data_IF_753629977024
#
_entry.id   IF_753629977024
#
_cell.length_a   1.000
_cell.length_b   1.000
_cell.length_c   1.000
_cell.angle_alpha   90.00
_cell.angle_beta   90.00
_cell.angle_gamma   90.00
#
_symmetry.space_group_name_H-M   'P 1'
#
loop_
_entity.id
_entity.type
_entity.pdbx_description
1 polymer ?
#
# COMPACT_ATOMS: atom_id res chain seq x y z
N UNK A 1 -12.94 -5.85 -12.06
CA UNK A 1 -11.39 -6.22 -11.97
C UNK A 1 -11.42 -6.85 -10.55
N UNK A 2 -10.08 -7.52 -10.19
CA UNK A 2 -9.81 -8.19 -8.89
C UNK A 2 -9.09 -6.83 -8.39
N UNK A 3 -9.01 -7.14 -7.28
CA UNK A 3 -8.86 -6.15 -6.43
C UNK A 3 -7.57 -6.92 -5.66
N UNK A 4 -6.35 -6.77 -5.24
CA UNK A 4 -5.29 -7.54 -4.23
C UNK A 4 -4.94 -6.26 -3.46
N UNK A 5 -5.04 -6.78 -1.78
CA UNK A 5 -4.53 -6.00 -0.86
C UNK A 5 -2.96 -6.38 -0.73
N UNK A 6 -2.18 -5.06 -0.69
CA UNK A 6 -1.06 -5.37 0.07
C UNK A 6 -0.29 -4.69 1.34
N UNK A 7 -0.94 -5.77 2.74
CA UNK A 7 -0.53 -4.70 3.89
C UNK A 7 0.60 -4.15 4.33
N UNK A 8 0.50 -3.60 5.32
CA UNK A 8 1.62 -2.74 5.78
C UNK A 8 2.35 -3.90 6.78
N UNK A 9 2.98 -2.99 7.85
CA UNK A 9 4.13 -4.06 8.65
C UNK A 9 3.38 -4.70 9.72
N UNK A 10 2.02 -4.46 9.79
CA UNK A 10 1.06 -5.53 10.90
C UNK A 10 0.50 -6.52 10.07
N UNK A 11 0.83 -6.85 8.76
CA UNK A 11 0.22 -7.87 7.73
C UNK A 11 -1.15 -8.35 8.16
N UNK A 12 -1.37 -9.42 8.09
CA UNK A 12 -2.99 -9.72 8.06
C UNK A 12 -4.02 -10.16 8.91
N UNK A 13 -4.01 -8.68 9.29
CA UNK A 13 -4.80 -8.53 10.74
C UNK A 13 -6.29 -8.89 10.64
N UNK A 14 -7.06 -9.10 11.79
CA UNK A 14 -8.80 -9.21 11.33
C UNK A 14 -9.62 -8.30 10.54
N UNK A 15 -8.55 -6.95 11.15
CA UNK A 15 -9.22 -5.44 10.68
C UNK A 15 -9.12 -5.60 8.99
N UNK A 16 -7.78 -6.17 8.33
CA UNK A 16 -7.63 -5.85 6.89
C UNK A 16 -8.26 -7.06 6.16
N UNK A 17 -8.76 -7.75 6.99
CA UNK A 17 -9.64 -9.73 6.12
C UNK A 17 -11.01 -8.75 6.74
N UNK A 18 -11.66 -8.21 7.05
CA UNK A 18 -12.76 -7.52 7.23
C UNK A 18 -12.98 -6.41 6.25
N UNK A 19 -11.30 -5.18 5.92
CA UNK A 19 -11.67 -4.21 4.92
C UNK A 19 -11.36 -5.30 3.59
N UNK A 20 -10.86 -6.59 2.87
CA UNK A 20 -10.64 -7.28 2.48
C UNK A 20 -12.27 -7.78 1.75
N UNK A 21 -13.29 -8.22 2.60
CA UNK A 21 -14.46 -8.93 2.27
C UNK A 21 -15.23 -7.52 2.37
N UNK A 22 -15.11 -6.32 2.55
CA UNK A 22 -16.06 -5.23 2.17
C UNK A 22 -15.70 -4.54 0.79
N UNK A 23 -14.67 -5.07 0.53
CA UNK A 23 -14.06 -4.27 -1.49
C UNK A 23 -13.92 -5.90 -1.75
N UNK A 24 -14.68 -7.02 -1.83
CA UNK A 24 -14.43 -7.96 -2.45
C UNK A 24 -12.86 -8.63 -2.83
N UNK A 25 -11.68 -7.88 -2.02
CA UNK A 25 -10.65 -8.49 -2.95
C UNK A 25 -10.18 -10.16 -2.81
N UNK A 26 -9.77 -10.36 -3.82
CA UNK A 26 -9.67 -11.79 -3.84
C UNK A 26 -8.53 -12.58 -3.29
N UNK A 27 -7.38 -11.24 -2.95
CA UNK A 27 -5.82 -11.61 -2.35
C UNK A 27 -5.81 -11.08 -1.91
N UNK A 28 -5.34 -11.65 0.22
CA UNK A 28 -3.89 -10.37 0.62
C UNK A 28 -2.78 -10.84 0.51
N UNK A 29 -1.99 -10.05 0.22
CA UNK A 29 -0.20 -10.21 0.03
C UNK A 29 0.05 -9.88 1.59
N UNK A 30 0.62 -10.46 2.51
CA UNK A 30 1.30 -10.52 3.48
C UNK A 30 2.85 -10.64 4.15
N UNK A 31 3.67 -9.55 4.35
CA UNK A 31 5.05 -10.15 4.38
C UNK A 31 5.32 -11.81 5.78
N UNK A 32 4.27 -12.22 6.36
CA UNK A 32 4.03 -13.06 7.35
C UNK A 32 3.31 -14.76 6.95
N UNK A 33 2.97 -14.66 5.77
CA UNK A 33 3.22 -16.12 5.03
C UNK A 33 1.01 -15.92 5.55
N UNK A 34 0.34 -15.01 5.74
CA UNK A 34 -1.12 -15.26 6.55
C UNK A 34 -1.33 -15.72 7.81
N UNK A 35 -0.06 -15.65 8.38
CA UNK A 35 0.17 -15.27 10.00
C UNK A 35 -0.64 -13.94 10.51
N UNK A 36 -1.55 -13.91 11.81
CA UNK A 36 -1.65 -13.20 12.18
C UNK A 36 -0.57 -12.76 13.47
N UNK A 37 0.30 -11.95 13.73
CA UNK A 37 1.16 -11.73 14.30
C UNK A 37 1.58 -11.42 15.45
N UNK A 38 -0.43 -10.67 16.00
CA UNK A 38 -0.81 -10.00 17.05
C UNK A 38 0.33 -9.08 17.74
N UNK A 39 0.86 -7.94 17.10
CA UNK A 39 2.12 -7.36 17.57
C UNK A 39 0.96 -6.45 18.16
N UNK A 40 1.44 -5.91 19.54
CA UNK A 40 1.10 -5.03 20.90
C UNK A 40 1.52 -3.50 19.70
N UNK A 41 1.93 -3.10 19.58
CA UNK A 41 1.95 -1.87 19.15
C UNK A 41 3.11 -1.90 17.46
N UNK A 42 2.82 -0.67 17.16
CA UNK A 42 3.77 -0.29 15.98
C UNK A 42 4.79 -0.33 16.11
N UNK A 43 5.85 0.15 16.81
CA UNK A 43 7.09 -0.28 17.33
C UNK A 43 7.64 -1.51 17.12
N UNK A 44 6.94 -2.51 17.54
CA UNK A 44 7.01 -3.96 17.78
C UNK A 44 6.91 -4.67 16.42
N UNK A 45 6.03 -4.37 15.63
CA UNK A 45 6.07 -4.52 14.12
C UNK A 45 7.15 -4.09 13.08
N UNK A 46 7.21 -3.16 13.23
CA UNK A 46 8.40 -2.06 12.23
C UNK A 46 9.85 -3.13 12.70
N UNK A 47 9.99 -2.94 14.24
CA UNK A 47 11.46 -4.14 14.48
C UNK A 47 11.51 -5.73 14.09
N UNK A 48 10.66 -5.98 14.25
CA UNK A 48 10.18 -7.27 13.62
C UNK A 48 10.08 -7.50 12.48
N UNK A 49 9.66 -6.78 11.53
CA UNK A 49 9.70 -6.42 9.76
C UNK A 49 11.03 -6.08 9.79
N UNK A 50 11.84 -5.41 10.25
CA UNK A 50 12.97 -5.13 9.81
C UNK A 50 14.08 -6.07 9.88
N UNK A 51 13.69 -6.61 10.92
CA UNK A 51 14.47 -7.96 11.11
C UNK A 51 14.37 -9.01 10.45
N UNK A 52 13.42 -9.91 10.30
CA UNK A 52 12.91 -11.68 9.69
C UNK A 52 12.10 -11.15 8.27
N UNK A 53 12.20 -9.81 7.71
CA UNK A 53 11.65 -9.89 6.43
C UNK A 53 12.41 -8.61 5.49
N UNK A 54 11.96 -7.80 5.45
CA UNK A 54 12.68 -6.19 5.17
C UNK A 54 12.07 -5.85 3.79
N UNK A 55 12.76 -5.19 2.68
CA UNK A 55 11.99 -4.15 2.03
C UNK A 55 11.73 -5.26 0.85
N UNK A 56 13.16 -5.69 0.73
CA UNK A 56 13.66 -6.69 -0.48
C UNK A 56 12.69 -8.22 -0.59
N UNK A 57 12.90 -8.76 0.51
CA UNK A 57 12.06 -10.19 0.54
C UNK A 57 10.38 -9.72 0.27
N UNK A 58 9.67 -8.22 1.19
CA UNK A 58 8.90 -8.59 0.53
C UNK A 58 8.08 -8.04 -0.55
N UNK A 59 9.18 -7.01 -1.05
CA UNK A 59 9.23 -6.94 -2.65
C UNK A 59 8.95 -8.39 -3.80
N UNK A 60 9.87 -9.41 -3.80
CA UNK A 60 9.78 -10.40 -4.17
C UNK A 60 8.77 -11.18 -3.68
N UNK A 61 8.55 -11.20 -2.86
CA UNK A 61 7.05 -11.68 -1.73
C UNK A 61 5.73 -11.72 -3.31
N UNK A 62 5.56 -10.01 -3.29
CA UNK A 62 4.99 -9.50 -4.15
C UNK A 62 5.30 -10.07 -5.60
N UNK A 63 6.59 -9.88 -6.08
CA UNK A 63 6.59 -9.99 -7.73
C UNK A 63 6.08 -11.50 -7.89
N UNK A 64 6.76 -12.40 -7.34
CA UNK A 64 6.60 -14.30 -7.08
C UNK A 64 4.53 -14.00 -6.74
N UNK A 65 4.06 -13.15 -6.20
CA UNK A 65 2.26 -13.10 -6.37
C UNK A 65 2.19 -13.01 -7.78
N UNK A 66 2.51 -11.74 -8.23
CA UNK A 66 1.91 -11.28 -9.54
C UNK A 66 2.26 -11.59 -10.54
N UNK A 67 3.61 -12.82 -10.52
CA UNK A 67 3.18 -14.02 -11.85
C UNK A 67 2.19 -14.93 -11.85
N UNK A 68 1.33 -14.91 -10.84
CA UNK A 68 0.30 -15.61 -11.02
C UNK A 68 -1.07 -15.21 -11.24
N UNK A 69 -1.66 -13.69 -11.77
CA UNK A 69 -2.35 -12.80 -12.03
C UNK A 69 -2.75 -13.34 -13.42
N UNK A 70 -3.38 -13.98 -13.96
CA UNK A 70 -4.22 -14.12 -14.91
C UNK A 70 -5.20 -13.46 -15.67
N UNK A 71 -5.86 -12.46 -14.92
CA UNK A 71 -6.34 -11.34 -15.12
C UNK A 71 -6.56 -9.62 -15.06
N UNK A 72 -6.66 -8.86 -15.05
CA UNK A 72 -6.95 -7.31 -15.02
C UNK A 72 -6.94 -7.19 -13.40
N UNK A 73 -6.16 -6.83 -12.60
CA UNK A 73 -6.18 -6.22 -11.31
C UNK A 73 -6.01 -5.17 -10.97
N UNK A 74 -6.25 -4.88 -9.88
CA UNK A 74 -5.98 -3.10 -8.86
C UNK A 74 -5.08 -3.92 -7.99
N UNK A 75 -4.08 -3.23 -7.10
CA UNK A 75 -3.21 -3.27 -6.30
C UNK A 75 -3.73 -2.24 -5.49
N UNK A 76 -3.98 -2.81 -4.20
CA UNK A 76 -4.26 -1.10 -2.88
C UNK A 76 -3.16 -1.61 -1.72
N UNK A 77 -2.14 -0.74 -1.73
CA UNK A 77 -1.23 -0.55 -0.55
C UNK A 77 -1.29 -0.05 0.48
N UNK A 78 -0.85 -0.08 1.37
CA UNK A 78 -0.71 0.57 2.97
C UNK A 78 0.41 0.22 3.35
N UNK A 79 0.93 1.41 3.89
CA UNK A 79 2.36 1.80 4.10
C UNK A 79 3.33 1.39 3.99
N UNK A 80 3.67 0.31 4.07
CA UNK A 80 5.22 -0.32 3.59
C UNK A 80 4.84 -0.96 2.29
N UNK A 81 3.78 -1.71 2.35
CA UNK A 81 3.02 -1.88 0.64
C UNK A 81 2.78 -1.36 0.25
N UNK A 82 2.19 0.21 0.15
CA UNK A 82 2.23 0.61 -1.10
C UNK A 82 3.96 1.48 -1.47
N UNK A 83 4.73 1.09 -0.64
CA UNK A 83 5.97 1.25 -1.56
C UNK A 83 6.41 0.10 -2.04
N UNK A 84 5.94 -0.80 -1.49
CA UNK A 84 6.75 -2.55 -2.48
C UNK A 84 5.94 -2.02 -3.22
N UNK A 85 4.63 -1.82 -3.95
CA UNK A 85 3.76 -1.82 -5.34
C UNK A 85 4.41 -0.71 -5.82
N UNK A 86 4.58 0.70 -5.34
CA UNK A 86 5.36 1.25 -5.90
C UNK A 86 6.87 1.20 -6.69
N UNK A 87 7.68 0.39 -5.85
CA UNK A 87 9.19 -0.24 -6.46
C UNK A 87 8.72 -1.54 -7.49
N UNK A 88 7.93 -2.04 -7.48
CA UNK A 88 6.92 -3.07 -8.30
C UNK A 88 6.65 -2.29 -9.53
N UNK A 89 6.23 -1.15 -9.77
CA UNK A 89 5.34 -0.90 -10.81
C UNK A 89 6.49 -0.24 -12.36
N UNK A 90 7.42 -0.37 -11.80
CA UNK A 90 8.76 -0.36 -12.99
C UNK A 90 8.88 -2.10 -13.46
N UNK A 91 8.08 -2.57 -12.82
CA UNK A 91 8.94 -4.07 -13.53
C UNK A 91 8.74 -4.41 -15.01
N UNK A 92 9.24 -4.49 -15.60
CA UNK A 92 8.37 -5.10 -16.94
C UNK A 92 7.68 -6.52 -16.75
N UNK A 93 8.46 -7.45 -16.44
CA UNK A 93 7.24 -8.98 -15.64
C UNK A 93 6.31 -9.04 -15.01
N UNK A 94 5.74 -7.66 -14.65
CA UNK A 94 4.47 -7.61 -14.51
C UNK A 94 3.02 -7.43 -15.61
N UNK A 95 2.48 -8.26 -15.61
CA UNK A 95 1.42 -8.35 -17.08
C UNK A 95 0.14 -7.31 -16.97
N UNK A 96 -0.22 -8.19 -15.89
CA UNK A 96 -1.94 -8.23 -15.41
C UNK A 96 -2.32 -7.27 -14.22
N UNK A 97 -1.53 -6.37 -13.58
CA UNK A 97 -1.76 -4.91 -13.03
C UNK A 97 -2.14 -3.72 -13.56
N UNK A 98 -2.98 -3.63 -13.90
CA UNK A 98 -3.73 -2.20 -14.30
C UNK A 98 -3.31 -1.28 -13.48
N UNK A 99 -3.44 -0.87 -12.67
CA UNK A 99 -4.08 0.00 -11.63
C UNK A 99 -3.12 -0.54 -9.91
N UNK A 100 -3.06 0.87 -9.57
CA UNK A 100 -2.33 0.51 -8.29
C UNK A 100 -2.88 1.47 -7.22
N UNK A 101 -3.00 1.69 -5.84
CA UNK A 101 -3.32 2.94 -5.23
C UNK A 101 -2.72 2.58 -3.98
N UNK A 102 -2.11 3.40 -3.33
CA UNK A 102 -1.03 3.67 -2.93
C UNK A 102 -1.15 4.67 -1.50
N UNK A 103 -1.96 3.93 -0.32
CA UNK A 103 -2.06 4.90 0.57
C UNK A 103 -0.34 5.45 1.78
N UNK A 104 -0.74 6.40 2.22
CA UNK A 104 0.57 6.38 2.91
C UNK A 104 2.01 5.91 2.56
N UNK A 105 2.21 5.69 2.09
CA UNK A 105 3.47 4.81 1.56
C UNK A 105 5.39 5.77 1.40
N UNK A 106 5.46 5.90 3.20
CA UNK A 106 6.37 6.56 3.50
C UNK A 106 8.00 6.35 2.57
N UNK A 107 7.93 5.17 2.41
CA UNK A 107 9.62 5.04 1.72
C UNK A 107 9.24 5.30 -0.07
N UNK A 108 8.00 5.52 -0.22
CA UNK A 108 8.68 5.98 -1.51
C UNK A 108 9.31 7.17 -2.36
N UNK A 109 9.65 7.77 -1.15
CA UNK A 109 11.05 9.11 -0.96
C UNK A 109 12.19 8.52 -1.33
N UNK A 110 12.30 7.01 -1.37
CA UNK A 110 13.92 6.61 -1.03
C UNK A 110 13.68 6.25 -2.81
N UNK A 111 13.09 6.25 -3.65
CA UNK A 111 12.32 5.55 -4.58
C UNK A 111 11.88 6.32 -5.92
N UNK A 112 12.56 7.23 -5.92
CA UNK A 112 12.20 8.67 -6.73
C UNK A 112 12.30 8.68 -8.54
N UNK A 113 13.00 7.51 -8.31
CA UNK A 113 13.55 7.68 -9.90
C UNK A 113 12.48 6.59 -10.51
N UNK A 114 11.95 5.73 -9.85
CA UNK A 114 10.80 4.97 -10.81
C UNK A 114 9.90 5.99 -11.47
N UNK A 115 9.69 4.77 -12.86
CA UNK A 115 8.73 4.90 -14.03
C UNK A 115 7.90 4.20 -13.98
N UNK A 116 6.40 4.67 -13.37
CA UNK A 116 5.71 3.33 -13.34
C UNK A 116 5.69 2.75 -14.62
N UNK A 117 4.79 1.61 -14.97
CA UNK A 117 4.58 0.73 -16.18
C UNK A 117 3.20 0.78 -15.94
N UNK A 118 2.34 1.55 -15.34
CA UNK A 118 0.80 1.31 -14.89
C UNK A 118 0.55 2.39 -14.30
N UNK A 119 -0.87 2.49 -14.06
CA UNK A 119 -1.41 3.68 -13.14
C UNK A 119 -1.04 3.15 -11.70
N UNK A 120 -0.53 4.51 -11.47
CA UNK A 120 -0.44 4.17 -9.86
C UNK A 120 -0.67 5.46 -9.08
N UNK A 121 -1.77 5.61 -8.59
CA UNK A 121 -2.40 6.83 -7.57
C UNK A 121 -2.32 6.49 -6.35
N UNK A 122 -1.18 7.41 -5.77
CA UNK A 122 -0.92 8.02 -4.28
C UNK A 122 -1.51 8.68 -3.74
N UNK A 123 -1.99 8.25 -2.20
CA UNK A 123 -2.72 8.56 -1.34
C UNK A 123 -1.43 9.72 -0.60
N UNK A 124 -1.59 10.46 -0.57
CA UNK A 124 -0.72 11.14 0.51
C UNK A 124 -0.93 11.57 1.91
N UNK A 125 -0.38 11.26 2.91
CA UNK A 125 -0.97 11.69 4.80
C UNK A 125 -0.69 13.43 4.75
N UNK A 126 -1.42 13.97 5.40
CA UNK A 126 -1.47 15.57 5.66
C UNK A 126 -0.09 15.69 6.26
N UNK A 127 0.84 14.99 6.57
CA UNK A 127 2.12 15.38 7.17
C UNK A 127 3.09 13.77 7.34
N UNK A 128 4.16 13.96 7.25
CA UNK A 128 5.69 12.94 7.53
C UNK A 128 6.23 13.38 8.18
N UNK A 129 6.91 12.66 9.04
CA UNK A 129 8.28 13.18 10.23
C UNK A 129 9.33 13.08 9.68
N UNK A 130 9.84 12.64 8.35
CA UNK A 130 10.99 12.40 8.15
C UNK A 130 11.19 13.23 7.12
N UNK A 131 10.12 13.78 6.14
CA UNK A 131 10.20 14.47 4.65
C UNK A 131 9.09 15.16 4.40
N UNK A 132 9.36 16.37 3.64
CA UNK A 132 8.40 17.22 3.49
C UNK A 132 7.17 16.52 2.07
N UNK A 133 6.13 16.37 3.05
CA UNK A 133 4.64 15.42 1.65
C UNK A 133 4.81 16.23 0.37
N UNK A 134 4.35 17.49 0.53
CA UNK A 134 4.17 18.51 -0.78
C UNK A 134 5.23 18.66 -1.70
N UNK A 135 6.13 18.55 -1.11
CA UNK A 135 7.76 18.29 -2.20
C UNK A 135 7.76 17.28 -2.99
N UNK A 136 7.35 16.03 -1.90
CA UNK A 136 7.48 14.68 -2.62
C UNK A 136 6.60 13.95 -3.52
N UNK A 137 5.40 15.06 -3.21
CA UNK A 137 3.75 15.08 -4.32
C UNK A 137 4.00 15.74 -5.56
N UNK A 138 4.80 16.64 -5.14
CA UNK A 138 5.01 17.95 -6.72
C UNK A 138 5.78 17.50 -7.37
N UNK A 139 7.20 16.48 -7.22
CA UNK A 139 7.92 15.62 -7.77
C UNK A 139 7.29 14.73 -8.45
N UNK A 140 6.74 13.74 -7.60
CA UNK A 140 5.58 12.79 -8.65
C UNK A 140 4.90 12.83 -9.15
N UNK A 141 3.69 13.74 -8.86
CA UNK A 141 2.72 14.24 -9.87
C UNK A 141 3.33 14.62 -11.59
N UNK A 142 4.57 14.71 -11.64
CA UNK A 142 5.30 15.11 -13.00
C UNK A 142 5.57 13.53 -13.65
N UNK A 143 5.06 12.75 -13.15
CA UNK A 143 5.36 11.22 -13.61
C UNK A 143 4.42 11.04 -14.83
N UNK A 144 4.78 10.21 -16.03
CA UNK A 144 4.02 9.45 -16.66
C UNK A 144 2.94 8.37 -15.57
N UNK A 145 1.71 7.95 -15.81
CA UNK A 145 1.34 6.94 -14.85
C UNK A 145 0.82 7.53 -13.44
N UNK A 146 0.94 8.77 -13.24
CA UNK A 146 1.45 8.67 -12.00
C UNK A 146 0.10 10.00 -11.53
N UNK A 147 -1.03 9.83 -10.53
CA UNK A 147 -2.18 10.60 -9.98
C UNK A 147 -1.50 10.62 -8.25
N UNK A 148 -1.61 11.77 -8.07
CA UNK A 148 -1.37 12.19 -6.49
C UNK A 148 -2.60 13.13 -5.74
N UNK A 149 -3.03 12.43 -5.04
CA UNK A 149 -3.59 13.21 -3.79
C UNK A 149 -3.28 13.46 -2.36
N UNK A 150 -3.39 14.55 -1.56
CA UNK A 150 -3.29 14.41 -0.45
C UNK A 150 -4.36 14.50 0.68
N UNK A 151 -4.07 14.04 1.84
CA UNK A 151 -5.23 14.01 2.46
C UNK A 151 -5.11 15.27 3.55
N UNK A 152 -5.98 15.68 4.75
CA UNK A 152 -6.12 16.16 5.98
C UNK A 152 -5.99 15.18 6.94
N UNK A 153 -5.09 13.72 6.75
CA UNK A 153 -5.03 12.83 7.64
C UNK A 153 -3.19 12.45 7.99
N UNK A 154 -3.40 11.50 9.12
CA UNK A 154 -1.93 11.39 9.68
C UNK A 154 -1.76 10.17 9.12
N UNK A 155 -0.25 9.45 9.02
CA UNK A 155 0.13 8.07 8.77
C UNK A 155 -0.58 7.12 8.80
N UNK A 156 -0.66 6.04 8.31
CA UNK A 156 -1.64 4.74 9.42
C UNK A 156 -3.47 5.22 9.50
N UNK A 157 -3.97 6.34 9.02
CA UNK A 157 -5.71 6.48 9.34
C UNK A 157 -6.50 5.30 8.86
N UNK A 158 -5.70 4.46 8.14
CA UNK A 158 -6.64 3.11 7.45
C UNK A 158 -6.62 2.22 8.65
N UNK A 159 -5.49 2.10 9.31
CA UNK A 159 -5.30 0.92 10.28
C UNK A 159 -6.10 0.80 11.44
N UNK A 160 -6.35 0.20 11.84
CA UNK A 160 -7.15 -0.06 13.33
C UNK A 160 -6.16 -0.46 14.28
N UNK A 161 -4.73 -0.39 14.00
CA UNK A 161 -3.73 -1.04 14.95
C UNK A 161 -3.01 0.92 14.93
N UNK A 162 -2.93 1.11 14.40
CA UNK A 162 -2.16 2.44 13.92
C UNK A 162 -2.38 3.63 15.17
N UNK A 163 -1.77 4.40 16.28
CA UNK A 163 -1.99 5.58 17.05
C UNK A 163 -3.21 6.99 16.06
N UNK A 164 -2.90 6.51 14.58
CA UNK A 164 -3.32 7.04 14.04
C UNK A 164 -4.82 6.89 13.22
N UNK A 165 -5.43 6.01 13.87
CA UNK A 165 -6.56 5.53 13.12
C UNK A 165 -7.47 6.58 13.54
N UNK A 166 -8.52 6.71 12.19
CA UNK A 166 -9.57 8.07 12.43
C UNK A 166 -10.72 6.92 11.46
N UNK A 167 -11.47 6.83 12.25
CA UNK A 167 -12.92 6.06 12.03
C UNK A 167 -13.40 6.85 10.53
N UNK A 168 -13.30 7.84 10.38
CA UNK A 168 -14.34 8.89 9.48
C UNK A 168 -13.45 8.95 8.55
N UNK A 169 -12.49 9.41 8.41
CA UNK A 169 -11.19 8.99 7.07
C UNK A 169 -11.10 7.24 6.96
N UNK A 170 -11.06 6.12 7.50
CA UNK A 170 -11.42 5.33 6.99
C UNK A 170 -12.93 4.64 6.09
N UNK A 171 -13.89 5.39 7.03
CA UNK A 171 -14.84 5.05 6.19
C UNK A 171 -15.30 5.92 4.88
N UNK A 172 -14.53 7.01 4.87
CA UNK A 172 -14.70 7.93 3.45
C UNK A 172 -13.82 7.53 2.32
N UNK A 173 -12.55 6.91 2.70
CA UNK A 173 -11.66 6.01 1.79
C UNK A 173 -12.34 4.53 0.90
N UNK A 174 -12.85 4.05 2.26
CA UNK A 174 -13.23 2.83 1.76
C UNK A 174 -14.41 3.10 1.41
N UNK A 175 -15.38 4.48 1.42
CA UNK A 175 -16.34 4.49 0.16
C UNK A 175 -15.82 4.69 -0.98
N UNK A 176 -14.91 5.78 -0.67
CA UNK A 176 -13.50 5.89 -2.51
C UNK A 176 -13.34 4.75 -3.67
N UNK A 177 -12.75 3.62 -2.12
CA UNK A 177 -12.47 2.76 -3.37
C UNK A 177 -13.06 1.99 -3.97
N UNK A 178 -14.73 1.68 -2.84
CA UNK A 178 -15.82 1.02 -3.58
C UNK A 178 -16.28 1.69 -4.90
N UNK A 179 -16.18 2.74 -5.28
CA UNK A 179 -15.78 3.60 -6.47
C UNK A 179 -15.13 3.61 -7.82
N UNK A 180 -14.07 3.26 -7.00
CA UNK A 180 -13.12 3.82 -7.74
C UNK A 180 -11.65 2.42 -7.77
N UNK A 181 -11.73 1.73 -7.22
CA UNK A 181 -11.00 0.11 -6.94
C UNK A 181 -11.33 -0.65 -8.38
N UNK A 182 -12.70 -1.00 -8.73
CA UNK A 182 -13.33 -1.61 -9.72
C UNK A 182 -12.52 -1.65 -11.24
#
# INVERSE_FOLDING_TARGET
MNIILVTDIFGKTPALVKLSEELNAKVIVDPYAGVDMAFKDEAEAYSYFMENVGFEDYLSILLEMTESITSASTLIGFSIGASIIWKLSENNSVKNVNRAICFYGSQIRNFKKVNPLFEVELIFPKEEFHFDVLELQNELSKKENVRTTKVDYLHGFMNLYSTNYNQFAHNEQLNWLRINAS
#
